data_IF_420575847188
#
_entry.id   IF_420575847188
#
_cell.length_a   1.000
_cell.length_b   1.000
_cell.length_c   1.000
_cell.angle_alpha   90.00
_cell.angle_beta   90.00
_cell.angle_gamma   90.00
#
_symmetry.space_group_name_H-M   'P 1'
#
loop_
_entity.id
_entity.type
_entity.pdbx_description
1 polymer ?
#
# COMPACT_ATOMS: atom_id res chain seq x y z
N UNK A 1 0.10 -19.34 2.72
CA UNK A 1 0.22 -18.20 2.89
C UNK A 1 -0.29 -17.46 1.88
N UNK A 2 -1.35 -15.76 1.60
CA UNK A 2 -1.31 -15.28 0.60
C UNK A 2 0.24 -14.74 0.48
N UNK A 3 0.47 -14.26 -0.94
CA UNK A 3 1.38 -13.23 -1.43
C UNK A 3 0.80 -11.82 -1.50
N UNK A 4 1.45 -11.24 -1.07
CA UNK A 4 0.86 -9.57 -1.71
C UNK A 4 2.01 -8.86 -2.00
N UNK A 5 1.53 -7.87 -3.03
CA UNK A 5 1.95 -7.48 -4.11
C UNK A 5 2.13 -6.06 -3.34
N UNK A 6 3.04 -5.46 -3.75
CA UNK A 6 3.28 -3.69 -3.40
C UNK A 6 4.16 -2.92 -4.46
N UNK A 7 3.41 -1.46 -4.68
CA UNK A 7 4.56 -0.44 -4.66
C UNK A 7 4.59 0.60 -3.90
N UNK A 8 5.70 1.11 -3.26
CA UNK A 8 5.78 1.89 -2.39
C UNK A 8 7.01 3.16 -3.08
N UNK A 9 6.76 4.23 -2.39
CA UNK A 9 7.39 5.11 -2.86
C UNK A 9 7.16 6.62 -1.15
N UNK A 10 7.75 7.94 -1.58
CA UNK A 10 7.65 8.80 -0.74
C UNK A 10 5.92 8.99 -0.14
N UNK A 11 5.49 8.90 0.66
CA UNK A 11 4.37 9.58 1.41
C UNK A 11 3.90 10.37 0.59
N UNK A 12 4.65 11.70 0.65
CA UNK A 12 4.46 13.06 -0.38
C UNK A 12 4.07 12.50 -1.44
N UNK A 13 4.49 11.49 -2.30
CA UNK A 13 4.44 11.64 -3.64
C UNK A 13 3.09 10.95 -3.82
N UNK A 14 2.99 9.82 -3.17
CA UNK A 14 1.31 8.91 -2.89
C UNK A 14 -0.21 9.62 -2.90
N UNK A 15 0.49 10.73 -1.61
CA UNK A 15 -0.56 11.08 -1.07
C UNK A 15 -0.82 12.42 -1.55
N UNK A 16 -0.29 13.48 -2.20
CA UNK A 16 -0.18 14.41 -1.83
C UNK A 16 0.07 15.07 -3.43
N UNK A 17 0.44 14.70 -4.02
CA UNK A 17 1.18 14.75 -5.85
C UNK A 17 0.93 13.86 -6.47
N UNK A 18 0.39 12.78 -6.45
CA UNK A 18 -0.68 11.88 -7.04
C UNK A 18 -2.04 12.07 -7.10
N UNK A 19 -3.21 12.02 -8.08
CA UNK A 19 -4.48 11.61 -7.40
C UNK A 19 -4.64 10.43 -7.42
N UNK A 20 -3.79 9.90 -6.27
CA UNK A 20 -4.04 8.52 -6.01
C UNK A 20 -5.11 8.13 -4.89
N UNK A 21 -5.81 9.08 -4.19
CA UNK A 21 -6.82 8.89 -3.37
C UNK A 21 -7.96 8.87 -4.50
N UNK A 22 -8.31 9.95 -5.55
CA UNK A 22 -9.94 9.31 -6.43
C UNK A 22 -9.55 7.78 -6.52
N UNK A 23 -8.57 7.17 -7.57
CA UNK A 23 -8.30 6.44 -8.31
C UNK A 23 -8.74 4.84 -7.14
N UNK A 24 -8.18 5.27 -6.35
CA UNK A 24 -8.32 4.25 -4.85
C UNK A 24 -10.30 4.15 -4.68
N UNK A 25 -10.21 5.60 -4.48
CA UNK A 25 -11.88 5.32 -4.59
C UNK A 25 -12.71 4.97 -4.97
N UNK A 26 -12.47 5.64 -6.83
CA UNK A 26 -13.20 4.95 -7.83
C UNK A 26 -13.27 3.62 -8.10
N UNK A 27 -12.26 3.30 -7.71
CA UNK A 27 -12.13 1.53 -7.90
C UNK A 27 -12.86 1.14 -6.58
N UNK A 28 -12.62 0.92 -5.34
CA UNK A 28 -13.75 0.51 -4.43
C UNK A 28 -14.58 0.65 -4.22
N UNK A 29 -15.18 1.88 -4.79
CA UNK A 29 -16.48 1.78 -5.48
C UNK A 29 -17.04 0.84 -6.77
N UNK A 30 -15.90 0.87 -7.54
CA UNK A 30 -16.12 -0.28 -8.16
C UNK A 30 -17.13 -2.10 -8.01
N UNK A 31 -15.77 -1.83 -7.18
CA UNK A 31 -15.64 -3.20 -6.15
C UNK A 31 -16.89 -3.29 -5.48
N UNK A 32 -17.28 -2.66 -4.81
CA UNK A 32 -18.75 -2.73 -4.52
C UNK A 32 -20.00 -2.79 -5.23
N UNK A 33 -20.39 -2.24 -6.01
CA UNK A 33 -21.11 -2.25 -7.06
C UNK A 33 -21.19 -3.57 -7.93
N UNK A 34 -20.18 -4.46 -7.99
CA UNK A 34 -20.06 -5.59 -8.45
C UNK A 34 -20.04 -7.11 -7.46
N UNK A 35 -20.18 -6.20 -6.23
CA UNK A 35 -20.10 -7.54 -4.94
C UNK A 35 -18.80 -8.39 -4.52
N UNK A 36 -17.90 -7.48 -5.30
CA UNK A 36 -16.23 -7.95 -4.89
C UNK A 36 -15.93 -7.36 -3.53
N UNK A 37 -14.85 -8.08 -3.36
CA UNK A 37 -14.15 -7.93 -2.05
C UNK A 37 -12.83 -7.01 -2.43
N UNK A 38 -13.26 -5.85 -1.80
CA UNK A 38 -11.32 -5.22 -1.87
C UNK A 38 -10.34 -6.12 -1.25
N UNK A 39 -9.36 -6.00 -2.09
CA UNK A 39 -8.09 -6.59 -2.12
C UNK A 39 -7.08 -5.74 -2.00
N UNK A 40 -6.93 -4.17 -2.02
CA UNK A 40 -5.79 -3.48 -1.78
C UNK A 40 -6.01 -2.44 -1.02
N UNK A 41 -5.09 -1.82 -0.53
CA UNK A 41 -4.90 -0.91 0.15
C UNK A 41 -3.96 0.12 0.17
N UNK A 42 -4.06 1.91 0.76
CA UNK A 42 -3.34 2.52 1.15
C UNK A 42 -2.81 2.42 2.44
N UNK A 43 -0.93 2.31 2.73
CA UNK A 43 -0.29 2.23 3.94
C UNK A 43 0.24 3.17 3.70
N UNK A 44 -0.10 3.94 5.02
CA UNK A 44 1.32 4.78 5.47
C UNK A 44 2.02 4.22 6.11
N UNK A 45 3.37 4.82 6.00
CA UNK A 45 4.70 4.23 6.91
C UNK A 45 4.60 2.64 7.38
N UNK A 46 4.37 1.93 5.89
CA UNK A 46 3.99 0.47 6.38
C UNK A 46 5.04 -0.30 6.93
N UNK A 47 5.05 -1.44 7.79
CA UNK A 47 6.03 -1.99 8.62
C UNK A 47 6.61 -2.58 8.17
N UNK A 48 6.35 -3.47 6.56
CA UNK A 48 6.65 -4.48 5.87
C UNK A 48 8.35 -4.13 5.50
N UNK A 49 8.32 -2.68 5.34
CA UNK A 49 8.72 -2.12 4.28
C UNK A 49 10.50 -1.96 5.72
N UNK A 50 10.45 -2.42 6.62
CA UNK A 50 10.83 -2.25 7.71
C UNK A 50 11.77 -3.87 8.01
N UNK A 51 10.99 -4.79 7.25
CA UNK A 51 11.18 -6.37 7.68
C UNK A 51 12.52 -6.82 6.28
N UNK A 52 13.64 -7.26 7.02
CA UNK A 52 14.62 -7.85 6.23
C UNK A 52 14.45 -8.84 4.78
N UNK A 53 13.47 -9.05 4.85
CA UNK A 53 12.97 -10.39 3.26
C UNK A 53 12.93 -9.17 1.98
N UNK A 54 12.22 -8.01 2.76
CA UNK A 54 11.77 -6.77 1.87
C UNK A 54 12.66 -6.13 1.41
N UNK A 55 13.53 -5.51 2.41
CA UNK A 55 14.42 -4.80 2.33
C UNK A 55 15.54 -5.11 1.36
N UNK A 56 16.43 -5.89 1.18
CA UNK A 56 17.55 -7.12 0.83
C UNK A 56 17.00 -7.09 -1.08
N UNK A 57 15.96 -6.79 -1.35
CA UNK A 57 15.94 -6.52 -2.97
C UNK A 57 14.91 -5.23 -3.78
N UNK A 58 15.04 -3.85 -2.92
CA UNK A 58 14.69 -3.09 -3.44
C UNK A 58 15.28 -1.75 -3.52
N UNK A 59 14.77 -0.71 -4.45
CA UNK A 59 14.92 0.62 -4.69
C UNK A 59 14.82 1.43 -3.29
N UNK A 60 15.70 2.06 -3.07
CA UNK A 60 15.44 3.28 -1.77
C UNK A 60 14.19 4.13 -1.86
N UNK A 61 13.50 3.42 -1.20
CA UNK A 61 12.14 4.17 -0.54
C UNK A 61 12.48 5.98 0.20
N UNK A 62 12.41 7.03 0.02
CA UNK A 62 12.58 7.75 0.75
C UNK A 62 11.20 7.87 1.59
N UNK A 63 12.01 8.21 3.18
CA UNK A 63 11.18 7.80 3.98
C UNK A 63 10.46 9.85 4.33
N UNK A 64 9.01 9.63 5.16
CA UNK A 64 8.41 8.82 5.36
C UNK A 64 7.79 8.20 4.08
N UNK A 65 7.77 6.96 4.10
CA UNK A 65 7.33 6.19 2.88
C UNK A 65 5.79 5.88 2.73
N UNK A 66 5.10 5.85 1.92
CA UNK A 66 3.84 4.63 2.14
C UNK A 66 4.02 4.14 0.93
N UNK A 67 3.02 3.04 0.70
CA UNK A 67 2.94 2.03 -0.21
C UNK A 67 1.05 1.53 -0.36
N UNK A 68 0.94 1.36 -2.08
CA UNK A 68 0.04 0.56 -2.45
C UNK A 68 0.05 -0.72 -1.87
N UNK A 69 -0.58 -1.90 -1.47
CA UNK A 69 -0.53 -3.47 -1.03
C UNK A 69 -1.75 -3.82 -1.45
N UNK A 70 -1.88 -4.88 -2.52
CA UNK A 70 -3.03 -5.67 -3.10
C UNK A 70 -2.54 -7.42 -2.94
N UNK A 71 -3.36 -8.27 -2.93
CA UNK A 71 -3.10 -9.59 -3.62
C UNK A 71 -3.41 -9.61 -4.93
N UNK A 72 -4.15 -8.84 -5.90
CA UNK A 72 -3.95 -8.56 -7.39
C UNK A 72 -2.44 -7.91 -7.83
N UNK A 73 -1.64 -9.00 -8.14
CA UNK A 73 -0.55 -8.66 -8.79
C UNK A 73 -0.45 -7.65 -10.41
N UNK A 74 -1.82 -7.65 -10.60
CA UNK A 74 -2.12 -7.28 -12.18
C UNK A 74 -2.37 -5.82 -11.73
N UNK A 75 -2.92 -5.59 -10.56
CA UNK A 75 -3.23 -3.99 -10.20
C UNK A 75 -2.01 -3.19 -9.68
N UNK A 76 -0.99 -4.05 -8.99
CA UNK A 76 0.03 -3.15 -8.56
C UNK A 76 1.45 -3.13 -9.84
N UNK A 77 0.96 -4.39 -10.89
CA UNK A 77 1.52 -4.19 -12.20
C UNK A 77 1.32 -2.77 -12.99
N UNK A 78 -0.08 -2.60 -12.94
CA UNK A 78 -0.57 -1.42 -13.49
C UNK A 78 -0.15 -0.22 -12.49
N UNK A 79 -0.04 0.14 -11.51
CA UNK A 79 0.65 1.42 -10.24
C UNK A 79 1.87 1.26 -10.89
N UNK A 80 2.51 0.30 -10.92
CA UNK A 80 3.72 0.49 -11.33
C UNK A 80 4.17 1.05 -12.71
N UNK A 81 3.77 0.56 -13.39
CA UNK A 81 3.37 1.87 -15.02
C UNK A 81 2.83 2.85 -15.05
N UNK A 82 1.62 3.00 -13.89
CA UNK A 82 1.90 4.38 -14.14
C UNK A 82 2.35 5.60 -13.31
N UNK A 83 2.64 5.10 -12.17
CA UNK A 83 3.92 5.78 -11.20
C UNK A 83 5.22 5.83 -11.73
N UNK A 84 5.59 5.54 -12.39
CA UNK A 84 7.05 5.15 -13.24
C UNK A 84 7.67 5.27 -11.58
N UNK A 85 8.14 6.28 -11.37
CA UNK A 85 9.26 6.27 -10.03
C UNK A 85 8.84 5.55 -8.92
N UNK A 86 8.27 4.36 -8.69
CA UNK A 86 7.81 3.86 -7.37
C UNK A 86 8.61 2.37 -7.32
N UNK A 87 8.76 2.05 -6.43
CA UNK A 87 9.26 0.49 -6.16
C UNK A 87 8.72 -0.54 -6.22
N UNK A 88 8.92 -1.70 -6.64
CA UNK A 88 7.75 -2.71 -7.03
C UNK A 88 8.39 -3.90 -6.24
N UNK A 89 7.42 -4.62 -5.42
CA UNK A 89 8.04 -6.07 -4.68
C UNK A 89 6.36 -6.78 -4.63
N UNK A 90 7.23 -7.79 -3.47
CA UNK A 90 6.06 -8.99 -3.13
C UNK A 90 6.58 -9.06 -2.07
N UNK A 91 5.83 -10.06 -1.23
CA UNK A 91 6.43 -10.30 0.39
C UNK A 91 4.79 -11.71 0.57
N UNK A 92 5.48 -12.76 1.74
CA UNK A 92 4.03 -13.22 2.15
C UNK A 92 3.88 -12.64 3.43
N UNK A 93 2.84 -12.99 3.68
CA UNK A 93 2.04 -12.80 5.02
C UNK A 93 1.29 -13.60 5.39
N UNK A 94 0.75 -14.16 6.68
CA UNK A 94 1.37 -13.77 8.09
C UNK A 94 2.67 -14.51 8.07
N UNK A 95 3.88 -13.76 8.33
CA UNK A 95 5.32 -14.06 8.98
C UNK A 95 5.70 -13.78 10.19
N UNK A 96 6.90 -14.35 10.83
CA UNK A 96 7.34 -13.69 11.73
C UNK A 96 8.15 -12.70 11.78
N UNK A 97 8.33 -12.39 10.68
CA UNK A 97 9.12 -11.11 9.69
C UNK A 97 7.90 -9.58 9.16
N UNK A 98 6.71 -10.59 9.10
CA UNK A 98 5.80 -9.69 9.15
C UNK A 98 4.79 -10.35 8.95
N UNK A 99 3.87 -10.18 10.67
CA UNK A 99 3.25 -10.57 11.52
C UNK A 99 1.44 -9.90 10.38
N UNK A 100 1.99 -8.65 10.32
CA UNK A 100 0.49 -7.65 9.69
C UNK A 100 1.01 -7.39 8.22
N UNK A 101 0.22 -7.94 7.01
CA UNK A 101 0.84 -7.10 5.94
C UNK A 101 0.45 -5.66 5.50
N UNK A 102 -0.56 -5.28 6.76
CA UNK A 102 -1.30 -3.82 6.82
C UNK A 102 -0.73 -2.88 7.66
N UNK A 103 0.38 -2.96 8.54
CA UNK A 103 0.81 -2.62 9.78
C UNK A 103 1.52 -1.45 9.22
N UNK A 104 0.73 -0.39 10.25
CA UNK A 104 0.99 1.16 9.54
C UNK A 104 1.78 1.53 11.33
N UNK A 105 3.24 1.95 10.87
CA UNK A 105 4.32 2.37 11.78
C UNK A 105 3.95 3.85 12.23
N UNK A 106 2.77 4.97 11.24
CA UNK A 106 2.75 5.78 11.61
C UNK A 106 2.01 6.62 12.96
N UNK A 107 2.68 7.18 13.58
CA UNK A 107 1.34 7.47 14.88
C UNK A 107 -0.18 7.58 14.61
N UNK A 108 -0.98 7.20 15.09
CA UNK A 108 -2.31 7.90 14.88
C UNK A 108 -2.25 9.02 14.79
N UNK A 109 -2.28 10.24 14.08
CA UNK A 109 -2.73 11.81 14.92
C UNK A 109 -4.24 11.69 14.85
N UNK A 110 -4.23 12.34 15.82
CA UNK A 110 -5.79 12.58 16.78
C UNK A 110 -6.54 13.40 15.81
N UNK A 111 -6.07 13.77 14.46
CA UNK A 111 -7.11 14.36 13.72
C UNK A 111 -8.21 13.07 12.29
N UNK A 112 -7.86 12.01 13.04
CA UNK A 112 -8.49 10.57 12.78
C UNK A 112 -9.78 10.57 13.33
N UNK A 113 -10.46 12.09 13.49
CA UNK A 113 -12.08 11.64 14.37
C UNK A 113 -12.17 10.64 13.37
N UNK A 114 -13.24 9.67 13.46
CA UNK A 114 -14.37 8.93 12.94
C UNK A 114 -15.29 10.13 12.06
N UNK A 115 -15.87 10.45 11.10
CA UNK A 115 -16.77 10.64 10.95
C UNK A 115 -18.25 10.40 10.86
N UNK A 116 -19.00 11.87 11.45
CA UNK A 116 -19.98 11.52 12.44
C UNK A 116 -21.00 10.13 11.69
N UNK A 117 -21.11 9.58 12.75
CA UNK A 117 -22.17 8.26 12.28
C UNK A 117 -23.51 8.82 11.12
#
# INVERSE_FOLDING_TARGET
MPTYHYVAASERFLCEEEPLAEVLRERRDHYREHGRTVDFWLVRQPAFLDAEPVKAGGVAVPRPAAAVVSTDAKFIDFMKLRLEWVARGQFDAPTPAVPDPLASLATKNDNDLPLPT
#
